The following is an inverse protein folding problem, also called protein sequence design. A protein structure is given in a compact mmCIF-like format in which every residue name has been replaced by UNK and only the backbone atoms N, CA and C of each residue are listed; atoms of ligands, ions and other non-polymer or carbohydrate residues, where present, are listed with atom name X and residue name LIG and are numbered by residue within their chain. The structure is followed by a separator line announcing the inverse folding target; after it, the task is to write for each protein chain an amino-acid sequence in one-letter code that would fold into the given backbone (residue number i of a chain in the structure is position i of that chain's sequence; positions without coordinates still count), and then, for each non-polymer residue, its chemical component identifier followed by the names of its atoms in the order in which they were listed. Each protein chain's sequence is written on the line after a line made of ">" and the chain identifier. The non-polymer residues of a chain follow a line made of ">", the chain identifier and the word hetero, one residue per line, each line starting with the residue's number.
data_IF_024445436282
#
_entry.id   IF_024445436282
#
_cell.length_a   1.000
_cell.length_b   1.000
_cell.length_c   1.000
_cell.angle_alpha   90.00
_cell.angle_beta   90.00
_cell.angle_gamma   90.00
#
_symmetry.space_group_name_H-M   'P 1'
#
loop_
_entity.id
_entity.type
_entity.pdbx_description
1 polymer ?
#
# COMPACT_ATOMS: atom_id res chain seq x y z
N UNK A 1 -1.01 -13.20 -20.79
CA UNK A 1 -1.31 -11.84 -20.00
C UNK A 1 -0.39 -11.01 -19.42
N UNK A 2 -0.72 -9.59 -19.69
CA UNK A 2 0.31 -9.00 -19.18
C UNK A 2 0.99 -8.74 -17.48
N UNK A 3 2.26 -9.05 -17.71
CA UNK A 3 2.49 -9.17 -16.06
C UNK A 3 2.28 -7.63 -15.26
N UNK A 4 2.09 -6.77 -16.29
CA UNK A 4 1.61 -5.71 -15.12
C UNK A 4 0.42 -5.13 -15.18
N UNK A 5 -0.30 -4.26 -14.29
CA UNK A 5 -1.92 -3.85 -14.55
C UNK A 5 -1.18 -2.61 -15.11
N UNK A 6 -2.88 -2.38 -16.10
CA UNK A 6 -2.66 -1.24 -17.15
C UNK A 6 -4.01 -0.29 -16.65
N UNK A 7 -3.54 0.74 -15.68
CA UNK A 7 -4.30 1.93 -15.19
C UNK A 7 -4.43 2.90 -16.42
N UNK A 8 -5.80 3.53 -16.20
CA UNK A 8 -6.27 4.44 -17.08
C UNK A 8 -5.55 4.69 -18.82
N UNK A 9 -6.02 6.05 -19.17
CA UNK A 9 -5.95 5.77 -20.55
C UNK A 9 -4.63 6.56 -20.64
N UNK A 10 -3.80 6.85 -21.98
CA UNK A 10 -2.63 7.80 -22.20
C UNK A 10 -3.02 9.03 -22.00
N UNK A 11 -2.63 10.18 -21.41
CA UNK A 11 -2.30 11.50 -21.51
C UNK A 11 -0.95 11.86 -21.99
N UNK A 12 -1.63 13.17 -22.96
CA UNK A 12 -0.33 14.20 -23.32
C UNK A 12 0.27 15.23 -21.89
N UNK A 13 1.24 15.19 -22.04
CA UNK A 13 2.14 15.56 -21.20
C UNK A 13 1.57 17.34 -21.25
N UNK A 14 1.14 18.01 -22.08
CA UNK A 14 0.55 19.38 -22.34
C UNK A 14 -0.79 19.60 -21.21
N UNK A 15 -1.33 18.26 -21.69
CA UNK A 15 -2.99 18.09 -20.66
C UNK A 15 -2.96 18.24 -19.55
N UNK A 16 -1.39 18.23 -18.82
CA UNK A 16 -1.21 17.77 -17.15
C UNK A 16 -1.90 19.13 -16.46
N UNK A 17 -2.56 19.06 -15.17
CA UNK A 17 -3.00 19.85 -14.42
C UNK A 17 -2.90 20.09 -13.16
N UNK A 18 -2.60 18.96 -12.43
CA UNK A 18 -1.21 19.02 -11.30
C UNK A 18 -0.10 19.67 -11.56
N UNK A 19 0.05 20.67 -10.48
CA UNK A 19 1.18 21.26 -10.38
C UNK A 19 2.73 20.51 -10.03
N UNK A 20 1.96 19.33 -9.10
CA UNK A 20 2.98 18.42 -8.85
C UNK A 20 3.29 17.03 -9.53
N UNK A 21 2.65 17.20 -10.58
CA UNK A 21 2.88 16.11 -11.47
C UNK A 21 3.83 16.87 -12.48
N UNK A 22 4.09 17.66 -13.09
CA UNK A 22 4.99 18.97 -13.54
C UNK A 22 6.69 18.67 -12.78
N UNK A 23 6.58 19.05 -11.42
CA UNK A 23 7.64 18.84 -10.46
C UNK A 23 8.02 17.72 -10.45
N UNK A 24 7.47 16.73 -10.26
CA UNK A 24 7.66 15.02 -10.51
C UNK A 24 8.05 14.77 -11.80
N UNK A 25 7.69 15.07 -12.98
CA UNK A 25 8.13 14.91 -14.41
C UNK A 25 9.88 15.29 -14.43
N UNK A 26 10.29 16.83 -14.19
CA UNK A 26 10.96 17.40 -13.76
C UNK A 26 12.41 16.28 -13.02
N UNK A 27 11.80 15.89 -11.65
CA UNK A 27 12.22 15.28 -10.59
C UNK A 27 12.92 13.88 -11.10
N UNK A 28 11.93 13.19 -11.62
CA UNK A 28 12.12 12.00 -12.27
C UNK A 28 12.74 11.82 -13.27
N UNK A 29 13.53 12.74 -14.40
CA UNK A 29 14.42 13.00 -15.61
C UNK A 29 15.62 13.31 -15.11
N UNK A 30 15.49 14.07 -14.04
CA UNK A 30 17.18 14.08 -13.09
C UNK A 30 17.37 12.82 -12.11
N UNK A 31 16.80 12.41 -12.07
CA UNK A 31 17.28 10.90 -10.88
C UNK A 31 17.46 9.80 -11.35
N UNK A 32 18.70 9.06 -12.18
CA UNK A 32 18.84 8.31 -12.35
C UNK A 32 18.69 6.46 -11.87
N UNK A 33 18.01 6.62 -11.00
CA UNK A 33 17.18 5.38 -10.35
C UNK A 33 15.74 5.13 -11.25
N UNK A 34 15.40 6.21 -11.84
CA UNK A 34 14.00 5.97 -12.12
C UNK A 34 13.94 6.04 -14.31
N UNK A 35 12.46 5.83 -14.13
CA UNK A 35 12.37 5.93 -16.07
C UNK A 35 10.86 6.33 -16.02
N UNK A 36 10.67 7.50 -16.85
CA UNK A 36 9.64 8.07 -16.92
C UNK A 36 8.83 7.30 -18.56
N UNK A 37 8.12 6.16 -18.40
CA UNK A 37 7.55 4.82 -19.08
C UNK A 37 6.00 6.00 -20.07
N UNK A 38 5.54 6.46 -18.77
CA UNK A 38 4.20 7.03 -19.84
C UNK A 38 3.31 8.02 -18.78
N UNK A 39 2.79 8.73 -19.24
CA UNK A 39 1.67 9.98 -18.44
C UNK A 39 0.17 8.92 -19.11
N UNK A 40 -0.62 8.72 -17.69
CA UNK A 40 -2.09 8.22 -18.41
C UNK A 40 -2.74 9.56 -17.28
N UNK A 41 -3.93 9.30 -17.31
CA UNK A 41 -5.24 9.71 -16.67
C UNK A 41 -6.54 8.60 -16.00
N UNK A 42 -6.86 8.59 -14.98
CA UNK A 42 -7.87 7.57 -14.54
C UNK A 42 -9.08 8.28 -13.81
N UNK A 43 -9.59 7.98 -13.84
CA UNK A 43 -11.11 8.26 -12.85
C UNK A 43 -11.41 7.11 -11.86
N UNK A 44 -12.14 7.57 -10.34
CA UNK A 44 -11.96 6.46 -9.60
C UNK A 44 -13.26 7.57 -8.55
N UNK A 45 -14.67 7.00 -8.56
CA UNK A 45 -15.24 7.46 -8.31
C UNK A 45 -15.81 9.09 -8.66
N UNK A 46 -15.58 10.48 -8.38
CA UNK A 46 -15.92 12.02 -9.02
C UNK A 46 -14.63 12.34 -8.80
N UNK A 47 -13.42 11.61 -8.78
CA UNK A 47 -12.30 12.46 -9.00
C UNK A 47 -11.29 12.13 -10.06
N UNK A 48 -10.94 13.02 -10.11
CA UNK A 48 -9.97 12.85 -11.62
C UNK A 48 -8.22 12.75 -11.29
N UNK A 49 -7.14 11.67 -11.66
CA UNK A 49 -6.28 11.42 -11.04
C UNK A 49 -5.56 11.37 -12.82
N UNK A 50 -4.10 12.05 -12.26
CA UNK A 50 -2.61 11.78 -12.97
C UNK A 50 -2.10 10.83 -12.97
N UNK A 51 -1.87 9.46 -13.55
CA UNK A 51 -0.62 8.76 -13.01
C UNK A 51 0.89 8.82 -14.30
N UNK A 52 1.57 8.54 -13.25
CA UNK A 52 2.94 8.99 -13.57
C UNK A 52 3.46 7.16 -13.78
N UNK A 53 3.90 6.70 -14.66
CA UNK A 53 3.85 5.42 -14.43
C UNK A 53 5.62 5.23 -15.14
N UNK A 54 6.50 4.79 -14.13
CA UNK A 54 7.78 4.79 -13.96
C UNK A 54 8.56 3.46 -13.52
N UNK A 55 9.22 2.91 -14.00
CA UNK A 55 10.19 2.07 -13.51
C UNK A 55 11.26 2.75 -12.85
N UNK A 56 11.49 2.05 -11.17
CA UNK A 56 12.71 2.15 -10.57
C UNK A 56 13.49 0.92 -10.33
N UNK A 57 14.99 1.45 -9.91
CA UNK A 57 15.75 0.60 -9.22
C UNK A 57 16.80 0.93 -8.64
N UNK A 58 16.08 1.48 -7.71
CA UNK A 58 17.30 1.83 -6.17
C UNK A 58 18.57 0.35 -6.12
N UNK A 59 19.87 1.72 -5.88
CA UNK A 59 20.90 0.25 -5.52
C UNK A 59 20.62 -0.18 -4.28
N UNK A 60 21.56 -1.18 -4.24
CA UNK A 60 21.27 -1.78 -3.13
C UNK A 60 19.92 -3.02 -3.15
N UNK A 61 19.47 -3.17 -3.91
CA UNK A 61 18.38 -4.62 -3.69
C UNK A 61 19.23 -5.54 -4.46
N UNK A 62 19.16 -6.51 -3.48
CA UNK A 62 19.90 -7.94 -4.49
C UNK A 62 18.76 -8.68 -5.18
N UNK A 63 18.93 -9.23 -6.23
CA UNK A 63 17.92 -10.32 -6.95
C UNK A 63 17.44 -11.16 -6.39
N UNK A 64 17.82 -11.99 -5.48
CA UNK A 64 17.33 -13.13 -4.28
C UNK A 64 17.27 -12.45 -3.05
N UNK A 65 16.28 -11.08 -2.95
CA UNK A 65 15.54 -11.18 -1.36
C UNK A 65 14.51 -11.56 -0.68
N UNK A 66 14.57 -12.21 0.29
CA UNK A 66 13.70 -13.04 0.90
C UNK A 66 11.87 -12.07 0.87
N UNK A 67 11.89 -10.86 0.63
CA UNK A 67 10.76 -10.27 0.77
C UNK A 67 10.11 -10.24 -1.12
N UNK A 68 10.65 -10.26 -1.73
CA UNK A 68 10.06 -10.77 -3.16
C UNK A 68 10.35 -9.37 -3.78
N UNK A 69 11.21 -8.35 -3.08
CA UNK A 69 11.34 -6.98 -3.80
C UNK A 69 11.96 -7.22 -5.36
N UNK A 70 11.70 -7.20 -6.13
CA UNK A 70 12.95 -6.91 -7.54
C UNK A 70 13.53 -5.89 -7.84
N UNK A 71 15.04 -5.63 -8.37
CA UNK A 71 15.77 -4.60 -9.08
C UNK A 71 15.10 -3.66 -9.08
N UNK A 72 13.88 -3.91 -10.11
CA UNK A 72 13.50 -3.36 -10.82
C UNK A 72 12.02 -3.04 -10.74
N UNK A 73 10.98 -2.25 -10.10
CA UNK A 73 9.66 -2.35 -9.68
C UNK A 73 9.13 -1.07 -10.84
N UNK A 74 7.81 -1.72 -11.56
CA UNK A 74 7.15 -0.89 -12.00
C UNK A 74 6.16 -0.25 -10.76
N UNK A 75 6.19 1.27 -10.66
CA UNK A 75 5.04 1.59 -10.37
C UNK A 75 4.26 2.67 -10.79
N UNK A 76 3.36 3.46 -10.16
CA UNK A 76 2.43 4.27 -11.05
C UNK A 76 2.44 5.35 -9.51
N UNK A 77 2.72 6.25 -9.75
CA UNK A 77 2.74 7.92 -9.19
C UNK A 77 1.41 8.28 -9.28
N UNK A 78 0.21 8.20 -8.79
CA UNK A 78 -1.04 8.97 -8.60
C UNK A 78 -1.29 10.47 -8.37
N UNK A 79 -1.61 11.13 -8.76
CA UNK A 79 -1.54 12.59 -8.37
C UNK A 79 -3.63 12.67 -8.54
N UNK A 80 -4.02 13.73 -7.78
CA UNK A 80 -4.89 14.43 -7.58
C UNK A 80 -4.82 15.43 -8.50
N UNK A 81 -6.07 15.51 -9.84
CA UNK A 81 -5.77 16.04 -10.98
C UNK A 81 -6.09 17.84 -10.40
N UNK A 82 -7.35 17.79 -9.56
CA UNK A 82 -7.97 19.16 -8.92
C UNK A 82 -8.05 19.42 -7.18
N UNK A 83 -6.65 18.63 -6.58
CA UNK A 83 -6.62 18.87 -5.68
C UNK A 83 -5.58 18.81 -5.16
N UNK A 84 -4.51 19.55 -4.32
CA UNK A 84 -3.41 19.42 -3.64
C UNK A 84 -3.24 18.51 -2.37
N UNK A 85 -3.55 17.63 -2.68
CA UNK A 85 -2.97 15.80 -2.00
C UNK A 85 -1.76 15.48 -2.40
N UNK A 86 -1.38 14.87 -1.16
CA UNK A 86 0.16 14.09 -1.10
C UNK A 86 0.16 13.06 -2.61
N UNK A 87 0.83 12.41 -3.00
CA UNK A 87 0.76 11.42 -4.48
C UNK A 87 1.16 10.25 -3.76
N UNK A 88 0.14 9.47 -4.25
CA UNK A 88 0.09 7.58 -3.47
C UNK A 88 0.98 6.86 -4.58
N UNK A 89 1.55 6.09 -3.87
CA UNK A 89 2.46 4.98 -5.30
C UNK A 89 1.78 3.81 -5.30
N UNK A 90 1.32 3.10 -6.16
CA UNK A 90 0.39 1.94 -6.64
C UNK A 90 1.82 0.89 -7.19
N UNK A 91 2.21 -0.27 -6.56
CA UNK A 91 2.70 -1.21 -7.43
C UNK A 91 2.42 -1.95 -8.24
N UNK A 92 2.24 -1.67 -9.70
CA UNK A 92 2.08 -2.38 -11.01
C UNK A 92 2.33 -3.57 -11.25
N UNK A 93 2.91 -4.25 -10.96
CA UNK A 93 3.76 -5.74 -10.90
C UNK A 93 2.51 -6.63 -10.27
N UNK A 94 1.58 -7.79 -10.74
CA UNK A 94 0.70 -8.05 -10.02
C UNK A 94 0.90 -9.04 -9.28
N UNK A 95 2.32 -9.89 -9.41
CA UNK A 95 2.29 -10.73 -8.44
C UNK A 95 3.69 -10.27 -7.44
N UNK A 96 3.36 -8.73 -7.44
CA UNK A 96 3.89 -8.04 -6.00
C UNK A 96 3.73 -8.49 -4.94
N UNK A 97 4.67 -8.86 -4.09
CA UNK A 97 4.59 -9.45 -2.26
C UNK A 97 3.51 -8.16 -1.81
N UNK A 98 2.94 -9.25 -0.38
CA UNK A 98 2.35 -8.49 0.52
C UNK A 98 3.19 -8.31 1.73
N UNK A 99 3.44 -7.17 1.79
CA UNK A 99 4.15 -6.40 2.59
C UNK A 99 3.80 -5.66 3.63
N UNK A 100 4.56 -5.46 4.78
CA UNK A 100 4.44 -4.52 5.92
C UNK A 100 4.05 -2.88 5.02
N UNK A 101 3.36 -2.33 5.97
CA UNK A 101 3.58 -0.79 5.38
C UNK A 101 2.69 -0.61 3.95
N UNK A 102 2.12 -1.90 3.69
CA UNK A 102 1.31 -1.19 2.45
C UNK A 102 -0.38 -0.68 2.68
N UNK A 103 -0.89 -0.05 1.92
CA UNK A 103 -2.70 0.67 2.47
C UNK A 103 -3.20 -0.49 1.71
N UNK A 104 -4.55 -0.74 2.32
CA UNK A 104 -4.99 -1.29 2.00
C UNK A 104 -6.04 -1.28 0.89
N UNK A 105 -5.90 -2.57 -0.28
CA UNK A 105 -6.62 -2.69 -1.53
C UNK A 105 -7.44 -3.48 -2.02
N UNK A 106 -7.64 -3.37 -2.50
CA UNK A 106 -9.17 -4.23 -2.98
C UNK A 106 -8.80 -5.64 -3.91
N UNK A 107 -8.67 -7.00 -3.78
CA UNK A 107 -8.29 -7.93 -4.02
C UNK A 107 -8.09 -7.92 -5.20
N UNK A 108 -6.74 -8.19 -6.15
CA UNK A 108 -6.95 -8.17 -7.59
C UNK A 108 -6.51 -6.93 -8.22
N UNK A 109 -6.33 -5.88 -7.16
CA UNK A 109 -5.69 -4.49 -7.31
C UNK A 109 -4.24 -4.01 -7.09
N UNK A 110 -3.63 -3.17 -7.81
CA UNK A 110 -2.61 -2.55 -7.91
C UNK A 110 -2.15 -2.21 -6.05
N UNK A 111 -1.12 -2.81 -5.18
CA UNK A 111 -0.96 -2.25 -4.32
C UNK A 111 -0.37 -1.00 -3.77
N UNK A 112 -1.25 -0.56 -3.18
CA UNK A 112 -0.98 0.78 -2.75
C UNK A 112 0.00 1.12 -1.70
N UNK A 113 1.76 2.13 -1.38
CA UNK A 113 2.54 2.09 -0.55
C UNK A 113 2.46 2.86 0.45
N UNK A 114 2.31 2.61 1.62
CA UNK A 114 2.32 3.81 2.96
C UNK A 114 4.04 4.10 2.94
N UNK A 115 3.48 5.63 2.47
CA UNK A 115 4.93 5.76 2.75
C UNK A 115 5.22 7.18 3.20
N UNK A 116 4.31 7.19 4.39
CA UNK A 116 3.76 8.30 5.44
C UNK A 116 3.31 8.07 6.76
N UNK A 117 4.21 7.77 7.33
CA UNK A 117 3.61 8.38 9.08
C UNK A 117 3.18 9.25 9.57
N UNK A 118 3.54 9.86 9.07
CA UNK A 118 2.83 11.75 9.49
C UNK A 118 1.52 11.91 9.25
N UNK A 119 0.64 12.82 9.83
CA UNK A 119 -0.64 13.55 8.99
C UNK A 119 -0.32 13.90 7.86
N UNK A 120 -1.56 14.07 7.11
CA UNK A 120 -1.38 13.99 5.33
C UNK A 120 -1.01 16.07 5.38
N UNK A 121 -1.53 15.98 6.20
CA UNK A 121 -1.47 18.41 6.54
C UNK A 121 0.20 18.47 6.72
N UNK A 122 1.00 17.18 7.88
CA UNK A 122 2.63 17.61 8.28
C UNK A 122 3.74 17.29 7.17
N UNK A 123 3.13 16.23 6.01
CA UNK A 123 3.76 15.60 5.39
C UNK A 123 3.87 16.61 4.34
N UNK A 124 2.59 17.29 3.59
CA UNK A 124 2.80 17.89 2.44
C UNK A 124 2.94 19.26 3.16
N UNK A 125 3.08 19.71 4.04
CA UNK A 125 4.20 21.24 4.09
C UNK A 125 5.59 21.75 4.23
N UNK A 126 5.97 19.49 4.26
CA UNK A 126 7.37 19.78 3.57
C UNK A 126 7.75 18.90 2.52
N UNK A 127 7.08 18.37 1.64
CA UNK A 127 6.55 18.11 0.75
C UNK A 127 7.58 18.25 -0.79
N UNK A 128 8.87 17.72 -1.55
CA UNK A 128 8.95 18.45 -2.65
C UNK A 128 9.25 17.02 -3.68
N UNK A 129 8.98 17.47 -4.64
CA UNK A 129 9.23 15.96 -5.88
C UNK A 129 10.55 15.12 -5.04
N UNK A 130 11.46 15.41 -5.15
CA UNK A 130 12.91 15.11 -4.87
C UNK A 130 12.63 14.08 -3.73
N UNK A 131 12.13 14.70 -2.58
CA UNK A 131 11.97 14.20 -1.28
C UNK A 131 10.90 12.75 -1.03
N UNK A 132 10.02 13.14 -1.96
CA UNK A 132 9.14 12.07 -2.22
C UNK A 132 9.80 10.75 -3.47
N UNK A 133 10.41 10.94 -4.09
CA UNK A 133 11.33 10.12 -5.14
C UNK A 133 12.38 9.18 -3.78
N UNK A 134 13.17 10.24 -3.26
CA UNK A 134 13.73 9.43 -2.00
C UNK A 134 12.82 8.57 -0.88
N UNK A 135 12.02 8.76 -0.53
CA UNK A 135 10.99 7.98 0.10
C UNK A 135 10.67 6.56 -0.38
N UNK A 136 9.86 7.02 -2.14
CA UNK A 136 10.11 5.20 -2.34
C UNK A 136 11.48 4.31 -2.73
N UNK A 137 12.51 4.87 -3.12
CA UNK A 137 14.00 4.49 -3.17
C UNK A 137 13.63 3.38 -1.54
N UNK A 138 13.58 4.59 -0.48
CA UNK A 138 14.15 4.01 1.22
C UNK A 138 12.71 3.13 0.82
N UNK A 139 11.89 2.92 0.73
CA UNK A 139 10.60 2.31 0.92
C UNK A 139 11.50 0.50 0.11
N UNK A 140 11.44 0.57 -0.98
CA UNK A 140 11.72 -0.35 -1.45
C UNK A 140 13.14 -1.16 -0.93
N UNK A 141 14.10 -0.02 -0.82
CA UNK A 141 15.54 -0.47 -0.28
C UNK A 141 15.25 -1.65 1.20
N UNK A 142 14.59 -0.97 2.06
CA UNK A 142 14.17 -1.42 3.65
C UNK A 142 13.32 -2.14 3.47
N UNK A 143 12.21 -1.95 2.48
CA UNK A 143 11.50 -4.02 2.74
C UNK A 143 12.14 -5.13 1.55
N UNK A 144 12.83 -4.66 1.04
CA UNK A 144 13.90 -5.87 0.55
C UNK A 144 14.69 -5.96 1.53
N UNK A 145 15.23 -5.57 2.11
CA UNK A 145 16.00 -5.76 3.81
C UNK A 145 15.27 -6.25 4.50
N UNK A 146 14.37 -6.01 4.83
CA UNK A 146 12.86 -6.39 6.39
C UNK A 146 12.87 -5.57 7.11
N UNK A 147 13.86 -4.24 6.77
CA UNK A 147 14.02 -3.22 7.94
C UNK A 147 12.71 -1.98 7.49
N UNK A 148 12.08 -2.24 7.23
CA UNK A 148 11.27 -1.37 6.61
C UNK A 148 10.15 -0.83 8.32
N UNK A 149 10.06 -1.67 8.63
CA UNK A 149 9.84 -2.09 10.31
C UNK A 149 10.37 -2.50 11.38
N UNK A 150 10.96 -1.14 12.38
CA UNK A 150 11.92 -1.81 13.47
C UNK A 150 10.87 -2.69 14.49
N UNK A 151 11.92 -3.40 15.11
CA UNK A 151 10.85 -4.52 15.62
C UNK A 151 10.67 -4.43 16.98
N UNK A 152 11.05 -3.18 17.65
CA UNK A 152 10.27 -2.51 18.53
C UNK A 152 9.19 -1.55 18.72
N UNK A 153 8.84 -1.20 17.50
CA UNK A 153 7.19 -0.65 16.58
C UNK A 153 6.37 -1.69 16.93
N UNK A 154 5.25 -1.60 17.61
CA UNK A 154 4.12 -2.15 17.68
C UNK A 154 3.43 -2.38 16.39
N UNK A 155 2.88 -3.08 16.01
CA UNK A 155 2.47 -3.55 14.68
C UNK A 155 0.66 -2.63 14.87
N UNK A 156 0.46 -1.54 13.96
CA UNK A 156 -1.20 -1.11 14.25
C UNK A 156 -1.61 -1.95 13.37
N UNK A 157 -3.23 -2.34 14.18
CA UNK A 157 -4.02 -2.96 13.59
C UNK A 157 -4.46 -2.23 12.16
N UNK A 158 -4.17 -0.56 12.01
CA UNK A 158 -4.32 0.06 10.51
C UNK A 158 -4.28 -0.53 9.48
N UNK A 159 -3.03 -1.58 9.54
CA UNK A 159 -1.64 -1.74 8.25
C UNK A 159 -2.36 -2.76 7.52
N UNK A 160 -3.02 -3.39 8.25
CA UNK A 160 -3.71 -4.87 8.15
C UNK A 160 -5.36 -4.48 7.79
N UNK A 161 -6.02 -3.82 6.93
CA UNK A 161 -7.50 -4.19 6.85
C UNK A 161 -7.71 -5.19 5.86
N UNK A 162 -7.84 -6.11 7.06
CA UNK A 162 -8.18 -7.42 6.53
C UNK A 162 -10.02 -7.21 5.46
N UNK A 163 -10.55 -8.31 5.08
CA UNK A 163 -12.02 -8.58 5.27
C UNK A 163 -12.60 -8.99 6.21
N UNK A 164 -11.66 -9.46 7.12
CA UNK A 164 -12.22 -9.99 8.71
C UNK A 164 -11.28 -9.52 9.47
N UNK A 165 -11.81 -9.52 10.60
CA UNK A 165 -10.89 -9.14 11.83
C UNK A 165 -11.19 -10.51 13.12
N UNK A 166 -10.02 -10.54 13.71
CA UNK A 166 -10.01 -11.75 14.20
C UNK A 166 -9.73 -11.04 16.08
N UNK A 167 -10.95 -11.44 16.81
CA UNK A 167 -11.07 -10.13 18.25
C UNK A 167 -10.09 -11.45 19.04
N UNK A 168 -9.34 -12.11 20.05
CA UNK A 168 -9.13 -12.70 20.60
C UNK A 168 -9.41 -12.15 22.10
N UNK A 169 -9.60 -12.89 22.76
CA UNK A 169 -9.89 -12.20 24.59
C UNK A 169 -8.93 -12.18 25.04
N UNK A 170 -8.79 -11.24 26.47
CA UNK A 170 -7.62 -10.93 26.60
C UNK A 170 -6.98 -12.24 27.68
N UNK A 171 -5.88 -12.73 27.53
CA UNK A 171 -5.34 -13.75 28.18
C UNK A 171 -5.26 -14.94 26.66
N UNK A 172 -5.51 -14.51 25.42
CA UNK A 172 -5.46 -15.70 24.51
C UNK A 172 -3.99 -15.98 23.83
N UNK A 173 -3.40 -15.69 24.28
CA UNK A 173 -1.69 -15.78 23.72
C UNK A 173 -1.37 -17.34 25.12
N UNK A 174 -1.78 -17.31 26.52
CA UNK A 174 -1.46 -18.08 27.37
C UNK A 174 -2.25 -19.23 27.34
N UNK A 175 -3.71 -19.09 26.48
CA UNK A 175 -4.50 -20.24 25.73
C UNK A 175 -4.22 -21.29 24.78
N UNK A 176 -2.94 -20.35 24.00
CA UNK A 176 -2.47 -20.81 22.69
C UNK A 176 -1.70 -21.87 23.03
N UNK A 177 -0.58 -21.33 23.99
CA UNK A 177 0.56 -22.14 24.44
C UNK A 177 0.01 -23.78 25.08
N UNK A 178 -1.57 -23.79 25.10
CA UNK A 178 -1.95 -25.46 25.83
C UNK A 178 -3.20 -26.13 25.26
N UNK A 179 -3.25 -25.54 23.47
CA UNK A 179 -3.68 -26.06 23.41
C UNK A 179 -3.30 -26.11 21.41
N UNK A 180 -3.65 -27.06 20.87
CA UNK A 180 -3.05 -27.13 19.28
C UNK A 180 -3.90 -26.56 18.20
N UNK A 181 -5.67 -26.36 18.90
CA UNK A 181 -6.45 -25.65 17.88
C UNK A 181 -7.71 -24.80 18.51
N UNK A 182 -7.83 -23.75 17.74
CA UNK A 182 -9.14 -23.00 18.47
C UNK A 182 -10.44 -23.11 17.45
N UNK A 183 -12.12 -23.42 17.78
CA UNK A 183 -12.79 -22.98 17.16
C UNK A 183 -12.98 -21.44 17.59
N UNK A 184 -13.53 -21.05 16.07
CA UNK A 184 -13.89 -19.32 15.93
C UNK A 184 -15.62 -19.72 15.40
N UNK A 185 -16.46 -18.58 16.15
CA UNK A 185 -17.57 -18.12 15.64
C UNK A 185 -17.53 -16.89 14.70
N UNK A 186 -18.33 -16.69 13.25
CA UNK A 186 -18.41 -15.36 12.66
C UNK A 186 -19.70 -14.51 13.44
N UNK A 187 -19.20 -13.31 13.68
CA UNK A 187 -20.47 -12.63 13.54
C UNK A 187 -20.50 -11.67 12.89
N UNK A 188 -21.58 -11.25 11.65
CA UNK A 188 -21.66 -10.00 10.94
C UNK A 188 -21.30 -8.70 12.07
N UNK A 189 -20.35 -7.89 11.40
CA UNK A 189 -19.92 -6.84 12.12
C UNK A 189 -21.03 -5.71 11.59
N UNK A 190 -22.05 -5.02 12.02
CA UNK A 190 -23.06 -4.29 12.17
C UNK A 190 -22.33 -2.92 11.12
N UNK A 191 -21.42 -2.75 10.91
CA UNK A 191 -20.50 -1.46 10.08
C UNK A 191 -20.89 -1.42 8.32
N UNK A 192 -22.17 -1.10 8.36
CA UNK A 192 -22.02 -0.64 6.68
C UNK A 192 -21.17 0.54 6.40
N UNK A 193 -19.99 -0.08 5.77
CA UNK A 193 -18.69 0.76 5.46
C UNK A 193 -19.80 1.18 3.77
N UNK A 194 -18.75 2.58 3.78
CA UNK A 194 -19.89 3.36 2.31
C UNK A 194 -19.14 2.60 1.10
N UNK A 195 -18.45 1.55 1.14
CA UNK A 195 -18.20 0.75 0.23
C UNK A 195 -18.73 -0.78 0.26
N UNK A 196 -19.61 -0.91 0.79
CA UNK A 196 -20.87 -1.93 0.94
C UNK A 196 -19.65 -3.53 1.22
N UNK A 197 -19.33 -3.59 1.58
CA UNK A 197 -18.20 -4.34 2.57
C UNK A 197 -18.76 -4.84 3.53
N UNK A 198 -19.67 -6.41 3.66
CA UNK A 198 -19.72 -7.03 4.92
C UNK A 198 -18.15 -7.41 5.24
N UNK A 199 -18.03 -6.75 6.69
CA UNK A 199 -17.15 -7.25 7.59
C UNK A 199 -17.13 -8.14 8.38
N UNK A 200 -16.50 -9.19 8.58
CA UNK A 200 -16.80 -10.41 9.29
C UNK A 200 -15.85 -9.96 10.87
N UNK A 201 -16.35 -10.40 11.90
CA UNK A 201 -15.95 -10.54 13.35
C UNK A 201 -15.78 -12.06 13.62
N UNK A 202 -14.49 -12.73 13.61
CA UNK A 202 -13.91 -14.30 14.27
C UNK A 202 -13.99 -13.90 15.94
N UNK A 203 -14.68 -14.75 16.45
CA UNK A 203 -14.48 -14.85 17.72
C UNK A 203 -14.37 -16.04 18.33
N UNK A 204 -13.76 -16.15 19.75
CA UNK A 204 -13.46 -17.69 19.75
C UNK A 204 -14.44 -18.28 20.34
N UNK A 205 -15.25 -19.16 19.58
CA UNK A 205 -16.37 -20.33 20.64
C UNK A 205 -16.08 -20.07 21.74
N UNK A 206 -17.41 -20.24 22.47
CA UNK A 206 -17.05 -20.62 24.03
C UNK A 206 -16.64 -22.14 24.29
N UNK A 207 -16.02 -22.27 25.26
CA UNK A 207 -15.54 -23.65 25.68
C UNK A 207 -16.69 -24.43 25.55
N UNK A 208 -16.75 -25.82 24.45
CA UNK A 208 -17.68 -26.83 24.91
C UNK A 208 -18.39 -27.26 26.26
N UNK A 209 -17.17 -27.12 27.26
CA UNK A 209 -17.38 -27.86 28.34
C UNK A 209 -17.82 -26.88 29.59
N UNK A 210 -18.61 -26.31 29.57
CA UNK A 210 -19.83 -25.48 30.64
C UNK A 210 -21.54 -26.08 30.04
N UNK A 211 -21.59 -27.24 29.86
CA UNK A 211 -22.91 -27.74 30.08
C UNK A 211 -22.98 -28.67 30.39
N UNK A 212 -22.86 -29.27 31.52
CA UNK A 212 -23.30 -30.04 32.50
C UNK A 212 -24.53 -29.69 33.56
#
# INVERSE_FOLDING_TARGET
>A
MSEFFELGEPLDAAELQSPLSRQLIDALRADKEFELLGIRTCQHGVNEYELLVVDAWPDGIFPYNEYGILCRERLAIRLARNQRALPKVLTLRKDFPVLMHLNSTAPGSPRDMCLYESTPIAAMRRWTARSFLERIKHWLRASAAGTLHPPDQPIEPLFFRTRSAVVLPDGFEQRAEAHASFSFITRPARLRTATGWDEFTLCLAPDSTTAM
#
